data_IF_379607521807
#
_entry.id   IF_379607521807
#
_cell.length_a   1.000
_cell.length_b   1.000
_cell.length_c   1.000
_cell.angle_alpha   90.00
_cell.angle_beta   90.00
_cell.angle_gamma   90.00
#
_symmetry.space_group_name_H-M   'P 1'
#
loop_
_entity.id
_entity.type
_entity.pdbx_description
1 polymer ?
#
# COMPACT_ATOMS: atom_id res chain seq x y z
N UNK A 1 7.69 13.16 4.70
CA UNK A 1 5.66 13.36 4.22
C UNK A 1 5.79 11.99 3.33
N UNK A 2 4.07 11.70 3.91
CA UNK A 2 3.78 10.25 3.63
C UNK A 2 2.61 10.63 2.49
N UNK A 3 2.42 9.57 1.65
CA UNK A 3 1.05 9.52 1.06
C UNK A 3 -0.27 9.80 1.67
N UNK A 4 -0.34 9.97 2.44
CA UNK A 4 -1.75 9.96 3.58
C UNK A 4 -1.67 11.64 3.54
N UNK A 5 -0.69 12.29 3.76
CA UNK A 5 -0.84 13.68 4.64
C UNK A 5 -0.84 14.61 2.75
N UNK A 6 0.06 13.88 1.89
CA UNK A 6 0.14 14.69 0.62
C UNK A 6 -1.42 14.77 0.03
N UNK A 7 -2.29 13.30 0.38
CA UNK A 7 -3.74 13.21 -0.32
C UNK A 7 -4.46 14.41 0.24
N UNK A 8 -4.35 14.69 1.73
CA UNK A 8 -5.19 15.87 2.64
C UNK A 8 -4.68 17.13 2.09
N UNK A 9 -3.61 17.28 1.96
CA UNK A 9 -2.98 18.42 1.91
C UNK A 9 -2.24 18.79 0.37
N UNK A 10 -2.89 19.83 -0.17
CA UNK A 10 -2.13 20.37 -1.45
C UNK A 10 -0.91 20.87 -1.45
N UNK A 11 -0.29 21.14 -0.53
CA UNK A 11 1.16 21.61 -0.20
C UNK A 11 1.95 21.51 -1.34
N UNK A 12 2.13 21.94 -2.57
CA UNK A 12 2.99 21.83 -3.73
C UNK A 12 4.33 21.98 -3.75
N UNK A 13 5.08 21.14 -3.65
CA UNK A 13 6.91 21.01 -3.77
C UNK A 13 7.35 20.72 -5.51
N UNK A 14 8.24 21.54 -5.65
CA UNK A 14 8.27 21.63 -7.37
C UNK A 14 9.19 20.16 -7.71
N UNK A 15 9.40 19.28 -6.78
CA UNK A 15 10.13 18.10 -6.83
C UNK A 15 9.41 16.85 -7.47
N UNK A 16 8.05 17.49 -7.58
CA UNK A 16 6.75 16.25 -7.46
C UNK A 16 6.55 15.31 -8.66
N UNK A 17 6.97 15.93 -9.75
CA UNK A 17 6.35 15.51 -11.57
C UNK A 17 5.47 14.42 -11.95
N UNK A 18 6.31 13.45 -11.21
CA UNK A 18 6.22 11.92 -11.56
C UNK A 18 4.59 11.85 -10.40
N UNK A 19 4.77 12.34 -9.16
CA UNK A 19 3.94 11.98 -7.94
C UNK A 19 2.67 12.92 -8.24
N UNK A 20 2.94 13.68 -9.25
CA UNK A 20 1.47 14.76 -9.65
C UNK A 20 0.51 14.05 -9.93
N UNK A 21 0.86 13.20 -11.22
CA UNK A 21 -0.30 12.29 -11.98
C UNK A 21 -1.08 11.65 -11.35
N UNK A 22 -0.69 10.79 -10.77
CA UNK A 22 -1.20 9.56 -9.87
C UNK A 22 -1.40 10.39 -8.71
N UNK A 23 -1.17 11.09 -8.41
CA UNK A 23 -1.64 12.17 -6.95
C UNK A 23 -2.91 12.88 -7.61
N UNK A 24 -3.18 13.29 -8.50
CA UNK A 24 -4.50 13.55 -8.54
C UNK A 24 -5.46 13.01 -8.97
N UNK A 25 -5.02 11.77 -9.76
CA UNK A 25 -5.89 10.94 -9.72
C UNK A 25 -6.29 9.82 -8.25
N UNK A 26 -5.83 9.92 -7.57
CA UNK A 26 -5.61 9.50 -6.13
C UNK A 26 -6.91 10.24 -5.18
N UNK A 27 -6.54 11.68 -5.26
CA UNK A 27 -7.40 12.35 -4.67
C UNK A 27 -8.49 12.96 -5.36
N UNK A 28 -8.44 12.55 -6.78
CA UNK A 28 -10.37 13.01 -7.29
C UNK A 28 -10.81 11.89 -6.86
N UNK A 29 -10.47 10.53 -6.89
CA UNK A 29 -11.35 9.22 -6.36
C UNK A 29 -11.83 9.23 -4.93
N UNK A 30 -10.59 9.49 -3.95
CA UNK A 30 -11.09 10.16 -2.56
C UNK A 30 -11.82 11.18 -2.45
N UNK A 31 -11.59 12.57 -3.55
CA UNK A 31 -12.93 13.48 -3.15
C UNK A 31 -13.81 12.96 -3.72
N UNK A 32 -14.54 12.04 -4.83
CA UNK A 32 -15.48 11.41 -5.04
C UNK A 32 -15.80 10.31 -4.02
N UNK A 33 -15.37 9.88 -3.02
CA UNK A 33 -15.76 9.03 -1.70
C UNK A 33 -15.63 7.53 -2.53
N UNK A 34 -14.97 7.45 -3.63
CA UNK A 34 -14.92 6.20 -4.11
C UNK A 34 -13.65 5.23 -3.20
N UNK A 35 -12.78 6.01 -2.55
CA UNK A 35 -11.76 4.89 -2.05
C UNK A 35 -11.60 6.09 -1.24
N UNK A 36 -11.09 5.21 0.44
CA UNK A 36 -11.01 5.99 1.61
C UNK A 36 -9.40 5.82 1.51
N UNK A 37 -8.53 6.52 2.52
CA UNK A 37 -7.13 6.35 2.46
C UNK A 37 -6.46 6.48 3.88
N UNK A 38 -6.22 5.30 4.46
CA UNK A 38 -6.14 4.56 5.69
C UNK A 38 -4.35 4.51 5.90
N UNK A 39 -3.52 4.79 7.17
CA UNK A 39 -2.22 4.31 7.42
C UNK A 39 -2.23 3.26 7.96
N UNK A 40 -1.63 1.84 7.48
CA UNK A 40 -1.20 0.79 8.11
C UNK A 40 0.12 0.80 8.48
N UNK A 41 0.34 0.22 9.55
CA UNK A 41 1.67 0.14 9.80
C UNK A 41 2.40 -0.91 9.03
N UNK A 42 3.77 -0.67 8.60
CA UNK A 42 5.07 -1.43 7.78
C UNK A 42 4.86 -3.03 8.16
N UNK A 43 4.71 -2.98 9.12
CA UNK A 43 4.65 -4.60 9.96
C UNK A 43 2.95 -5.46 9.41
N UNK A 44 2.10 -4.48 9.06
CA UNK A 44 0.74 -5.29 8.84
C UNK A 44 0.65 -4.71 7.62
N UNK A 45 1.41 -4.04 6.56
CA UNK A 45 0.90 -3.54 5.06
C UNK A 45 1.83 -4.91 4.42
N UNK A 46 0.08 -5.59 4.25
CA UNK A 46 0.28 -7.41 3.29
C UNK A 46 0.66 -7.02 1.91
N UNK A 47 0.48 -5.68 1.12
CA UNK A 47 0.63 -5.62 -0.47
C UNK A 47 2.37 -5.87 0.02
N UNK A 48 3.30 -5.43 1.14
CA UNK A 48 4.35 -5.86 1.11
C UNK A 48 5.12 -7.23 0.27
N UNK A 49 4.82 -8.24 0.22
CA UNK A 49 4.41 -9.93 -0.21
C UNK A 49 4.98 -9.35 -1.71
N UNK A 50 4.10 -8.36 -1.99
CA UNK A 50 3.93 -8.34 -3.68
C UNK A 50 4.55 -7.34 -4.08
N UNK A 51 5.42 -6.81 -3.09
CA UNK A 51 6.18 -5.18 -3.99
C UNK A 51 7.66 -5.17 -3.61
N UNK A 52 7.84 -6.21 -2.51
CA UNK A 52 9.31 -5.72 -1.77
C UNK A 52 10.01 -7.41 -1.74
N UNK A 53 11.23 -7.31 -1.90
CA UNK A 53 11.79 -8.60 -1.58
C UNK A 53 11.90 -8.32 -0.08
N UNK A 54 10.86 -9.91 0.93
CA UNK A 54 11.27 -9.37 2.26
C UNK A 54 12.23 -11.11 2.23
N UNK A 55 12.53 -10.89 3.80
CA UNK A 55 13.31 -11.80 4.56
C UNK A 55 12.30 -12.77 4.96
N UNK A 56 12.26 -14.30 4.71
CA UNK A 56 11.88 -15.30 4.84
C UNK A 56 10.92 -15.39 5.86
N UNK A 57 10.92 -15.18 7.10
CA UNK A 57 10.14 -14.92 8.02
C UNK A 57 9.30 -13.88 8.08
N UNK A 58 9.59 -12.86 7.16
CA UNK A 58 8.53 -11.75 7.04
C UNK A 58 7.53 -12.13 5.82
N UNK A 59 8.42 -12.76 4.72
CA UNK A 59 7.10 -13.25 3.98
C UNK A 59 5.84 -14.52 3.98
N UNK A 60 6.94 -15.43 5.26
CA UNK A 60 5.87 -16.17 5.80
C UNK A 60 4.84 -15.45 6.53
N UNK A 61 5.23 -14.90 7.40
CA UNK A 61 4.09 -14.23 8.34
C UNK A 61 2.83 -13.26 7.09
N UNK A 62 3.27 -12.34 6.17
CA UNK A 62 2.24 -11.84 5.39
C UNK A 62 1.71 -12.97 4.55
N UNK A 63 2.27 -14.14 3.85
CA UNK A 63 1.42 -15.37 3.55
C UNK A 63 0.70 -15.59 4.22
N UNK A 64 0.69 -16.01 5.69
CA UNK A 64 0.09 -16.56 6.70
C UNK A 64 -1.20 -15.08 6.62
N UNK A 65 -1.12 -13.95 7.08
CA UNK A 65 -1.90 -13.01 6.75
C UNK A 65 -2.65 -12.88 5.98
N UNK A 66 -2.45 -13.76 4.93
CA UNK A 66 -3.45 -13.87 3.32
C UNK A 66 -4.22 -14.72 3.51
N UNK A 67 -3.39 -15.89 4.43
CA UNK A 67 -4.67 -17.12 4.27
C UNK A 67 -4.11 -18.21 3.14
N UNK A 68 -2.96 -17.80 3.01
CA UNK A 68 -2.58 -18.45 1.52
C UNK A 68 -2.00 -19.74 2.31
N UNK A 69 -2.40 -20.81 2.40
CA UNK A 69 -2.28 -21.97 2.95
C UNK A 69 -1.03 -22.73 1.69
N UNK A 70 -0.49 -23.62 1.89
CA UNK A 70 0.32 -24.55 1.05
C UNK A 70 -0.99 -25.90 0.87
N UNK A 71 -1.21 -26.36 0.07
CA UNK A 71 -1.93 -27.51 0.24
C UNK A 71 -1.15 -28.18 0.59
N UNK A 72 -1.56 -29.03 1.58
CA UNK A 72 -0.74 -30.40 1.96
C UNK A 72 -1.61 -31.19 0.86
N UNK A 73 -1.21 -31.62 -0.35
CA UNK A 73 -1.25 -33.08 -1.16
C UNK A 73 -0.95 -34.19 -0.13
N UNK A 74 -2.38 -33.98 0.89
CA UNK A 74 -2.05 -35.58 1.18
C UNK A 74 -1.91 -36.75 0.35
N UNK A 75 -1.57 -37.42 0.02
CA UNK A 75 -1.06 -38.70 -0.26
C UNK A 75 -1.61 -39.51 -0.14
#
# INVERSE_FOLDING_TARGET
>A
MGAVTLSKNPEFHKRSKHIDVRFHFVREKYIEGKIDIQHIDSENQKADILTKDLPKTRFQNLRQQLEIVSEHMDC
#
